data_IF_100854746969
#
_entry.id   IF_100854746969
#
_cell.length_a   1.000
_cell.length_b   1.000
_cell.length_c   1.000
_cell.angle_alpha   90.00
_cell.angle_beta   90.00
_cell.angle_gamma   90.00
#
_symmetry.space_group_name_H-M   'P 1'
#
loop_
_entity.id
_entity.type
_entity.pdbx_description
1 polymer ?
#
# COMPACT_ATOMS: atom_id res chain seq x y z
N UNK A 1 -14.46 -11.67 -20.56
CA UNK A 1 -13.03 -10.97 -19.95
C UNK A 1 -13.46 -10.02 -19.71
N UNK A 2 -13.85 -9.73 -17.72
CA UNK A 2 -14.14 -8.41 -17.24
C UNK A 2 -13.35 -8.02 -17.18
N UNK A 3 -13.15 -6.60 -17.46
CA UNK A 3 -12.54 -5.65 -17.08
C UNK A 3 -12.41 -5.13 -15.43
N UNK A 4 -11.19 -4.93 -15.10
CA UNK A 4 -11.06 -5.04 -13.96
C UNK A 4 -11.57 -3.72 -13.48
N UNK A 5 -13.06 -3.46 -12.29
CA UNK A 5 -13.39 -2.73 -11.38
C UNK A 5 -12.22 -1.49 -11.16
N UNK A 6 -12.83 -0.33 -11.53
CA UNK A 6 -12.01 0.68 -10.97
C UNK A 6 -12.29 0.80 -9.59
N UNK A 7 -11.54 0.21 -8.43
CA UNK A 7 -11.46 1.26 -6.89
C UNK A 7 -10.90 2.55 -6.94
N UNK A 8 -11.59 3.49 -7.01
CA UNK A 8 -11.05 4.69 -6.44
C UNK A 8 -9.73 4.12 -5.03
N UNK A 9 -9.03 5.08 -5.34
CA UNK A 9 -8.00 5.32 -4.39
C UNK A 9 -7.08 6.72 -4.24
N UNK A 10 -6.53 6.68 -3.15
CA UNK A 10 -5.61 8.13 -3.20
C UNK A 10 -4.09 7.43 -3.06
N UNK A 11 -3.61 8.27 -4.12
CA UNK A 11 -2.30 7.94 -4.05
C UNK A 11 -1.98 9.00 -3.47
N UNK A 12 -0.43 8.18 -2.42
CA UNK A 12 0.24 8.84 -1.54
C UNK A 12 1.75 8.59 -1.53
N UNK A 13 2.58 9.39 -2.89
CA UNK A 13 4.11 9.64 -2.74
C UNK A 13 4.76 9.41 -1.37
N UNK A 14 5.81 8.13 -1.37
CA UNK A 14 6.56 7.88 -0.50
C UNK A 14 8.31 8.97 -1.44
N UNK A 15 9.25 9.26 -1.19
CA UNK A 15 10.37 9.77 -1.00
C UNK A 15 11.23 9.03 -0.67
N UNK A 16 11.54 7.87 -1.19
CA UNK A 16 12.66 7.06 -0.67
C UNK A 16 13.83 7.42 -0.66
N UNK A 17 14.45 8.43 -1.77
CA UNK A 17 15.89 9.11 -1.91
C UNK A 17 15.53 9.75 -0.40
N UNK A 18 14.90 10.30 -0.06
CA UNK A 18 14.58 11.49 1.19
C UNK A 18 14.48 10.57 2.96
N UNK A 19 13.92 9.01 2.38
CA UNK A 19 14.04 8.20 4.25
C UNK A 19 12.90 8.33 4.02
N UNK A 20 11.68 8.73 3.53
CA UNK A 20 10.17 8.83 3.74
C UNK A 20 10.01 7.62 4.17
N UNK A 21 9.60 6.37 3.55
CA UNK A 21 9.83 4.90 4.03
C UNK A 21 10.12 4.11 5.30
N UNK A 22 11.18 5.48 5.90
CA UNK A 22 12.02 4.88 7.53
C UNK A 22 10.99 5.50 8.64
N UNK A 23 10.19 6.59 7.93
CA UNK A 23 9.52 7.31 9.13
C UNK A 23 8.66 6.62 10.04
N UNK A 24 8.30 6.93 11.17
CA UNK A 24 7.55 6.17 12.09
C UNK A 24 6.35 5.68 11.53
N UNK A 25 5.98 7.30 10.80
CA UNK A 25 4.48 6.45 10.35
C UNK A 25 4.02 5.62 9.35
N UNK A 26 5.44 5.74 8.44
CA UNK A 26 5.39 4.38 7.28
C UNK A 26 5.27 3.19 7.49
N UNK A 27 6.08 3.43 8.65
CA UNK A 27 6.67 2.04 9.56
C UNK A 27 6.00 1.32 10.32
N UNK A 28 5.02 2.42 10.40
CA UNK A 28 3.86 1.68 11.25
C UNK A 28 2.94 0.62 10.20
N UNK A 29 2.76 0.87 8.95
CA UNK A 29 2.20 0.66 8.25
C UNK A 29 3.08 -0.96 7.67
N UNK A 30 3.99 -0.86 7.64
CA UNK A 30 5.51 -1.88 7.11
C UNK A 30 5.99 -1.75 7.61
N UNK A 31 6.52 -2.87 8.76
CA UNK A 31 7.79 -2.24 9.98
C UNK A 31 8.97 -2.95 8.85
N UNK A 32 9.12 -3.11 7.63
CA UNK A 32 9.98 -3.20 6.54
C UNK A 32 10.38 -2.52 6.01
N UNK A 33 9.54 -1.44 5.72
CA UNK A 33 10.12 0.13 4.97
C UNK A 33 9.80 -0.15 3.64
N UNK A 34 9.18 -0.83 2.92
CA UNK A 34 8.75 -1.11 1.53
C UNK A 34 7.98 -1.07 1.10
N UNK A 35 7.72 -0.28 -0.15
CA UNK A 35 6.74 -0.06 -1.02
C UNK A 35 6.15 -0.98 -1.87
N UNK A 36 5.39 -1.34 -2.30
CA UNK A 36 3.82 -0.79 -2.27
C UNK A 36 3.33 -1.09 -1.10
N UNK A 37 2.77 -0.46 -0.25
CA UNK A 37 1.14 -0.48 0.80
C UNK A 37 -0.33 0.21 0.29
N UNK A 38 -1.15 -0.68 0.21
CA UNK A 38 -2.40 -0.15 0.54
C UNK A 38 -2.64 -0.77 2.13
N UNK A 39 -3.76 0.60 1.87
CA UNK A 39 -4.62 0.58 3.45
C UNK A 39 -5.70 0.72 2.81
N UNK A 40 -6.53 0.08 3.35
CA UNK A 40 -7.93 -0.51 3.50
C UNK A 40 -8.78 0.44 4.32
N UNK A 41 -9.46 1.65 4.23
CA UNK A 41 -9.99 2.00 5.54
C UNK A 41 -11.48 1.42 5.61
N UNK A 42 -12.43 1.06 4.59
CA UNK A 42 -13.47 0.09 4.86
C UNK A 42 -13.23 -1.02 6.01
N UNK A 43 -11.79 -2.32 5.42
CA UNK A 43 -11.91 -3.04 6.69
C UNK A 43 -10.44 -2.78 7.83
N UNK A 44 -10.06 -1.82 8.05
CA UNK A 44 -9.29 -1.03 8.67
C UNK A 44 -7.90 -1.78 8.51
N UNK A 45 -7.00 -2.38 7.42
CA UNK A 45 -6.62 -3.18 7.06
C UNK A 45 -5.43 -2.74 6.38
N UNK A 46 -4.47 -3.26 6.85
CA UNK A 46 -2.80 -2.50 5.83
C UNK A 46 -2.49 -4.21 5.24
N UNK A 47 -2.31 -3.97 3.80
CA UNK A 47 -1.30 -5.11 3.10
C UNK A 47 -0.27 -4.53 2.28
N UNK A 48 0.54 -5.49 2.79
CA UNK A 48 2.20 -4.90 2.07
C UNK A 48 2.52 -6.20 1.29
N UNK A 49 3.30 -6.03 0.59
CA UNK A 49 3.94 -7.47 -0.95
C UNK A 49 3.09 -6.70 -1.90
N UNK A 50 4.09 -7.06 -2.98
CA UNK A 50 3.17 -6.79 -4.44
C UNK A 50 2.30 -7.84 -5.05
N UNK A 51 3.01 -9.47 -4.45
CA UNK A 51 2.44 -10.28 -4.61
C UNK A 51 0.57 -10.44 -4.08
N UNK A 52 1.13 -10.29 -2.67
CA UNK A 52 -0.67 -10.21 -2.14
C UNK A 52 -1.21 -9.11 -2.46
N UNK A 53 -0.84 -8.22 -2.23
CA UNK A 53 -1.64 -6.56 -3.07
C UNK A 53 -1.83 -7.50 -4.46
N UNK A 54 -1.81 -8.27 -5.37
CA UNK A 54 -2.55 -8.39 -6.42
C UNK A 54 -3.38 -9.27 -6.63
N UNK A 55 -3.32 -10.43 -5.35
CA UNK A 55 -4.16 -11.08 -5.02
C UNK A 55 -5.48 -10.63 -4.16
N UNK A 56 -5.53 -9.58 -3.65
CA UNK A 56 -6.05 -8.91 -2.61
C UNK A 56 -7.38 -8.07 -3.75
N UNK A 57 -6.74 -7.90 -4.65
CA UNK A 57 -7.86 -6.65 -5.82
C UNK A 57 -8.29 -7.42 -6.32
N UNK A 58 -8.62 -8.52 -6.49
CA UNK A 58 -9.40 -9.79 -7.58
C UNK A 58 -10.80 -9.34 -7.38
#
# INVERSE_FOLDING_TARGET
MRWKSLVPYVLNHVQIDKGENLLPEFLRLNPHGRIPVIFDSETNTTIFESAAILLCLV
#
